data_IF_379364100906
#
_entry.id   IF_379364100906
#
_cell.length_a   1.000
_cell.length_b   1.000
_cell.length_c   1.000
_cell.angle_alpha   90.00
_cell.angle_beta   90.00
_cell.angle_gamma   90.00
#
_symmetry.space_group_name_H-M   'P 1'
#
loop_
_entity.id
_entity.type
_entity.pdbx_description
1 polymer ?
#
# COMPACT_ATOMS: atom_id res chain seq x y z
N UNK A 1 -44.24 5.86 -56.53
CA UNK A 1 -43.18 6.40 -55.70
C UNK A 1 -43.06 5.34 -54.23
N UNK A 2 -41.96 4.42 -54.70
CA UNK A 2 -42.25 3.76 -53.42
C UNK A 2 -41.15 3.87 -52.84
N UNK A 3 -40.37 4.08 -51.77
CA UNK A 3 -39.51 4.31 -51.01
C UNK A 3 -39.83 5.07 -49.29
N UNK A 4 -39.53 4.74 -48.04
CA UNK A 4 -39.28 3.57 -47.51
C UNK A 4 -39.83 3.55 -45.93
N UNK A 5 -40.10 2.23 -46.05
CA UNK A 5 -41.04 1.91 -44.81
C UNK A 5 -40.08 0.55 -43.88
N UNK A 6 -39.04 0.64 -43.77
CA UNK A 6 -38.23 -0.73 -43.59
C UNK A 6 -37.07 -0.24 -42.58
N UNK A 7 -37.41 1.03 -42.16
CA UNK A 7 -36.45 1.15 -40.77
C UNK A 7 -36.37 0.94 -39.74
N UNK A 8 -38.42 1.16 -39.35
CA UNK A 8 -38.56 1.17 -38.02
C UNK A 8 -39.26 -0.14 -37.21
N UNK A 9 -39.02 -1.69 -38.36
CA UNK A 9 -39.36 -2.76 -37.95
C UNK A 9 -38.20 -3.11 -37.39
N UNK A 10 -38.53 -3.93 -35.99
CA UNK A 10 -37.54 -4.21 -35.63
C UNK A 10 -36.29 -6.03 -35.91
N UNK A 11 -35.33 -5.38 -35.89
CA UNK A 11 -34.99 -7.02 -36.52
C UNK A 11 -35.24 -8.24 -35.55
N UNK A 12 -35.65 -9.06 -36.95
CA UNK A 12 -36.00 -10.26 -36.28
C UNK A 12 -35.18 -11.61 -36.80
N UNK A 13 -34.76 -12.33 -36.27
CA UNK A 13 -34.13 -13.60 -36.41
C UNK A 13 -35.14 -14.92 -35.87
N UNK A 14 -34.45 -16.10 -36.17
CA UNK A 14 -34.89 -17.56 -35.97
C UNK A 14 -33.78 -17.74 -34.62
N UNK A 15 -34.39 -17.86 -33.70
CA UNK A 15 -33.33 -18.38 -32.12
C UNK A 15 -33.98 -19.46 -31.41
N UNK A 16 -33.78 -20.63 -31.35
CA UNK A 16 -32.24 -21.21 -31.96
C UNK A 16 -32.11 -21.69 -33.02
N UNK A 17 -31.32 -21.24 -34.08
CA UNK A 17 -31.25 -21.45 -35.28
C UNK A 17 -31.66 -23.11 -35.57
N UNK A 18 -33.14 -23.17 -36.34
CA UNK A 18 -33.63 -24.69 -36.91
C UNK A 18 -34.59 -25.17 -35.71
N UNK A 19 -35.34 -23.89 -34.91
CA UNK A 19 -36.51 -24.11 -34.10
C UNK A 19 -37.78 -23.44 -34.65
N UNK A 20 -37.38 -22.63 -35.85
CA UNK A 20 -38.57 -21.86 -36.57
C UNK A 20 -39.32 -20.89 -35.64
N UNK A 21 -38.76 -20.50 -34.56
CA UNK A 21 -38.88 -19.38 -33.49
C UNK A 21 -38.54 -18.22 -33.78
N UNK A 22 -39.69 -16.99 -34.33
CA UNK A 22 -38.84 -15.90 -34.42
C UNK A 22 -38.39 -14.95 -32.97
N UNK A 23 -37.66 -14.78 -33.21
CA UNK A 23 -37.31 -13.00 -31.60
C UNK A 23 -36.76 -11.72 -32.68
N UNK A 24 -36.63 -11.06 -31.43
CA UNK A 24 -36.33 -9.75 -31.67
C UNK A 24 -34.79 -9.71 -31.24
N UNK A 25 -33.94 -9.36 -32.62
CA UNK A 25 -32.55 -9.21 -32.16
C UNK A 25 -31.99 -8.74 -30.66
N UNK A 26 -32.52 -7.61 -31.03
CA UNK A 26 -31.92 -6.39 -29.96
C UNK A 26 -32.08 -7.17 -28.23
N UNK A 27 -33.23 -7.57 -28.08
CA UNK A 27 -34.12 -8.20 -27.17
C UNK A 27 -33.42 -9.34 -26.82
N UNK A 28 -33.05 -10.24 -27.55
CA UNK A 28 -32.32 -11.64 -27.58
C UNK A 28 -30.71 -11.38 -26.88
N UNK A 29 -30.31 -10.24 -27.26
CA UNK A 29 -28.45 -9.93 -27.28
C UNK A 29 -28.90 -9.48 -25.85
N UNK A 30 -29.72 -8.89 -25.24
CA UNK A 30 -29.77 -7.98 -24.03
C UNK A 30 -30.07 -9.00 -23.23
N UNK A 31 -30.60 -9.92 -23.31
CA UNK A 31 -30.97 -11.39 -22.49
C UNK A 31 -29.98 -11.80 -22.10
N UNK A 32 -29.15 -12.40 -23.59
CA UNK A 32 -27.74 -13.17 -23.51
C UNK A 32 -26.45 -12.22 -22.56
N UNK A 33 -26.71 -10.93 -22.86
CA UNK A 33 -25.46 -10.48 -21.69
C UNK A 33 -26.20 -10.24 -20.36
N UNK A 34 -26.69 -10.59 -20.22
CA UNK A 34 -27.33 -10.17 -18.72
C UNK A 34 -27.28 -11.76 -17.88
N UNK A 35 -27.34 -12.39 -18.62
CA UNK A 35 -26.89 -13.76 -18.55
C UNK A 35 -25.41 -14.45 -18.33
N UNK A 36 -24.80 -13.42 -19.20
CA UNK A 36 -23.71 -13.49 -18.94
C UNK A 36 -22.89 -12.89 -17.85
N UNK A 37 -23.81 -11.82 -17.55
CA UNK A 37 -22.97 -11.23 -16.14
C UNK A 37 -23.40 -11.48 -14.93
N UNK A 38 -24.29 -13.02 -15.03
CA UNK A 38 -24.25 -13.59 -13.71
C UNK A 38 -23.79 -15.26 -14.10
N UNK A 39 -23.23 -15.40 -15.21
CA UNK A 39 -22.82 -17.06 -15.31
C UNK A 39 -21.06 -16.72 -14.77
N UNK A 40 -20.05 -16.62 -14.80
CA UNK A 40 -19.06 -16.72 -14.11
C UNK A 40 -19.01 -15.96 -12.70
N UNK A 41 -18.25 -16.96 -11.68
CA UNK A 41 -17.91 -16.94 -10.38
C UNK A 41 -16.23 -16.83 -10.09
N UNK A 42 -16.34 -15.55 -9.46
CA UNK A 42 -14.66 -15.72 -9.06
C UNK A 42 -14.84 -16.46 -7.95
N UNK A 43 -13.56 -17.55 -7.07
CA UNK A 43 -13.65 -18.24 -6.17
C UNK A 43 -12.31 -17.83 -6.19
N UNK A 44 -12.16 -17.80 -4.34
CA UNK A 44 -10.56 -17.74 -3.81
C UNK A 44 -10.70 -18.04 -2.20
N UNK A 45 -9.86 -18.11 -1.61
CA UNK A 45 -9.75 -18.91 -0.56
C UNK A 45 -9.50 -17.54 0.55
N UNK A 46 -9.13 -16.30 0.69
CA UNK A 46 -8.76 -15.46 1.17
C UNK A 46 -10.55 -14.80 1.18
N UNK A 47 -11.29 -14.40 2.65
CA UNK A 47 -12.22 -13.38 2.63
C UNK A 47 -11.44 -11.80 3.66
N UNK A 48 -10.63 -12.63 4.28
CA UNK A 48 -9.83 -11.25 5.26
C UNK A 48 -8.41 -11.63 5.45
N UNK A 49 -7.53 -11.07 5.34
CA UNK A 49 -6.03 -10.74 5.77
C UNK A 49 -6.10 -9.51 7.00
N UNK A 50 -5.06 -9.60 7.49
CA UNK A 50 -4.33 -8.50 8.94
C UNK A 50 -3.02 -7.99 8.59
N UNK A 51 -2.49 -7.07 8.59
CA UNK A 51 -1.36 -6.63 8.25
C UNK A 51 -1.01 -5.27 9.45
N UNK A 52 0.18 -5.20 9.20
CA UNK A 52 0.27 -4.12 9.69
C UNK A 52 1.24 -2.69 8.60
N UNK A 53 0.60 -1.78 8.33
CA UNK A 53 1.02 -0.51 7.41
C UNK A 53 2.93 -0.35 7.85
N UNK A 54 3.22 -0.18 6.40
CA UNK A 54 4.63 0.09 6.35
C UNK A 54 5.83 -1.03 6.24
N UNK A 55 4.64 -2.03 6.48
CA UNK A 55 5.91 -3.46 6.78
C UNK A 55 5.90 -3.88 5.31
N UNK A 56 7.15 -4.77 5.25
CA UNK A 56 7.13 -5.22 3.80
C UNK A 56 6.95 -6.58 3.42
N UNK A 57 5.54 -6.82 3.51
CA UNK A 57 4.95 -8.56 3.65
C UNK A 57 3.95 -8.11 2.39
N UNK A 58 4.08 -9.26 1.32
CA UNK A 58 3.45 -9.28 0.25
C UNK A 58 2.42 -10.35 0.91
N UNK A 59 1.37 -10.54 0.05
CA UNK A 59 -0.15 -11.34 0.10
C UNK A 59 -0.02 -11.92 -1.41
N UNK A 60 -0.59 -13.10 -1.07
CA UNK A 60 -1.01 -13.61 -2.83
C UNK A 60 -2.45 -13.81 -2.77
N UNK A 61 -3.25 -13.75 -3.15
CA UNK A 61 -4.24 -14.10 -3.68
C UNK A 61 -5.00 -15.13 -4.97
N UNK A 62 -4.75 -16.50 -4.83
CA UNK A 62 -5.25 -16.85 -5.74
C UNK A 62 -6.68 -17.19 -6.44
N UNK A 63 -6.91 -17.15 -7.47
CA UNK A 63 -8.30 -16.64 -7.77
C UNK A 63 -8.75 -17.60 -9.02
N UNK A 64 -9.55 -18.41 -8.71
CA UNK A 64 -10.21 -19.67 -9.66
C UNK A 64 -11.55 -18.88 -10.32
N UNK A 65 -11.87 -18.59 -12.02
CA UNK A 65 -12.67 -18.31 -12.56
C UNK A 65 -13.58 -19.36 -13.07
N UNK A 66 -15.03 -19.66 -12.76
CA UNK A 66 -15.88 -20.88 -13.40
C UNK A 66 -17.18 -20.28 -13.64
N UNK A 67 -17.20 -21.03 -14.37
CA UNK A 67 -18.77 -21.00 -15.35
C UNK A 67 -19.51 -21.68 -14.31
N UNK A 68 -20.42 -21.03 -13.60
CA UNK A 68 -21.47 -21.30 -13.08
C UNK A 68 -22.45 -22.24 -13.47
N UNK A 69 -22.74 -21.94 -14.62
CA UNK A 69 -23.59 -23.34 -15.42
C UNK A 69 -23.27 -24.76 -15.45
N UNK A 70 -21.79 -24.81 -15.97
CA UNK A 70 -21.15 -25.97 -16.42
C UNK A 70 -20.40 -26.62 -15.16
N UNK A 71 -19.86 -25.39 -14.42
CA UNK A 71 -18.89 -26.33 -13.45
C UNK A 71 -17.58 -26.01 -14.12
N UNK A 72 -17.21 -25.98 -15.28
CA UNK A 72 -15.96 -25.75 -15.56
C UNK A 72 -15.15 -24.67 -15.54
N UNK A 73 -13.94 -24.42 -15.53
CA UNK A 73 -12.87 -23.47 -15.39
C UNK A 73 -13.34 -22.64 -16.62
N UNK A 74 -12.90 -21.41 -16.30
CA UNK A 74 -12.83 -20.20 -17.80
C UNK A 74 -11.10 -20.19 -18.01
N UNK A 75 -10.96 -20.12 -19.29
CA UNK A 75 -9.55 -19.74 -19.73
C UNK A 75 -9.66 -18.63 -20.52
N UNK A 76 -8.08 -18.14 -19.84
CA UNK A 76 -8.01 -16.99 -20.66
C UNK A 76 -8.78 -15.91 -20.80
N UNK A 77 -9.28 -15.63 -19.53
CA UNK A 77 -10.35 -14.69 -18.94
C UNK A 77 -9.55 -13.36 -18.40
N UNK A 78 -9.67 -12.15 -18.63
CA UNK A 78 -9.23 -10.84 -17.95
C UNK A 78 -9.79 -11.23 -16.85
N UNK A 79 -9.14 -10.53 -15.86
CA UNK A 79 -9.44 -10.37 -14.47
C UNK A 79 -8.47 -8.87 -14.61
N UNK A 80 -8.98 -7.79 -13.42
CA UNK A 80 -8.42 -6.53 -13.02
C UNK A 80 -8.86 -6.67 -11.33
N UNK A 81 -7.58 -6.04 -10.48
CA UNK A 81 -7.78 -5.56 -9.19
C UNK A 81 -7.93 -4.21 -9.17
N UNK A 82 -8.52 -4.20 -7.90
CA UNK A 82 -8.14 -2.21 -7.60
C UNK A 82 -8.34 -2.52 -6.29
N UNK A 83 -7.25 -1.34 -5.29
CA UNK A 83 -7.34 -1.29 -4.44
C UNK A 83 -6.63 0.38 -3.61
N UNK A 84 -7.26 1.18 -3.41
CA UNK A 84 -6.88 2.63 -3.02
C UNK A 84 -5.60 2.83 -2.67
N UNK A 85 -4.76 3.37 -2.83
CA UNK A 85 -3.79 3.83 -2.47
C UNK A 85 -2.42 3.13 -2.66
N UNK A 86 -2.73 1.93 -2.55
CA UNK A 86 -1.39 0.18 -2.39
C UNK A 86 -1.08 0.13 -3.49
N UNK A 87 0.41 -0.62 -3.41
CA UNK A 87 1.04 -1.06 -4.54
C UNK A 87 0.31 -2.56 -5.03
N UNK A 88 -0.05 -3.26 -6.05
CA UNK A 88 -0.39 -4.24 -6.45
C UNK A 88 -0.23 -4.63 -7.58
N UNK A 89 -0.66 -6.21 -7.94
CA UNK A 89 -0.74 -6.49 -9.62
C UNK A 89 -2.14 -5.87 -9.86
N UNK A 90 -2.71 -5.03 -10.92
CA UNK A 90 -3.30 -4.49 -11.23
C UNK A 90 -4.27 -5.72 -11.90
N UNK A 91 -3.60 -6.51 -13.19
CA UNK A 91 -4.11 -7.03 -14.20
C UNK A 91 -3.91 -8.54 -14.23
N UNK A 92 -4.69 -9.53 -14.30
CA UNK A 92 -4.36 -11.16 -14.54
C UNK A 92 -5.18 -11.86 -15.74
N UNK A 93 -4.98 -12.77 -16.07
CA UNK A 93 -5.66 -13.80 -16.77
C UNK A 93 -5.42 -15.47 -16.50
N UNK A 94 -6.87 -15.89 -16.64
CA UNK A 94 -6.45 -17.37 -15.91
C UNK A 94 -6.02 -18.03 -17.17
N UNK A 95 -5.23 -18.76 -16.66
CA UNK A 95 -4.84 -20.04 -17.08
C UNK A 95 -5.46 -21.13 -18.05
N UNK A 96 -4.92 -22.38 -18.46
CA UNK A 96 -5.93 -23.58 -18.54
C UNK A 96 -6.81 -23.68 -17.44
N UNK A 97 -6.61 -24.07 -16.21
CA UNK A 97 -7.65 -24.14 -15.13
C UNK A 97 -8.05 -22.70 -14.81
N UNK A 98 -8.53 -22.18 -15.28
CA UNK A 98 -9.32 -21.01 -14.66
C UNK A 98 -8.46 -20.12 -13.87
N UNK A 99 -7.39 -20.14 -13.56
CA UNK A 99 -6.81 -19.49 -12.11
C UNK A 99 -5.47 -18.21 -12.67
N UNK A 100 -5.94 -17.63 -11.84
CA UNK A 100 -4.52 -16.10 -12.03
C UNK A 100 -4.79 -15.86 -10.50
N UNK A 101 -3.51 -15.60 -9.91
CA UNK A 101 -2.96 -15.05 -8.84
C UNK A 101 -2.56 -13.36 -8.95
N UNK A 102 -2.86 -12.81 -7.75
CA UNK A 102 -2.83 -11.31 -7.72
C UNK A 102 -1.95 -11.11 -6.43
N UNK A 103 -1.40 -9.96 -6.29
CA UNK A 103 -0.77 -9.73 -5.21
C UNK A 103 -0.50 -8.47 -4.69
N UNK A 104 -0.67 -8.04 -3.38
CA UNK A 104 -0.77 -7.05 -2.55
C UNK A 104 0.48 -7.25 -2.02
N UNK A 105 1.44 -6.25 -2.53
CA UNK A 105 2.99 -6.16 -2.29
C UNK A 105 3.31 -5.41 -0.74
N UNK A 106 2.48 -3.96 -0.74
CA UNK A 106 2.87 -3.71 0.64
C UNK A 106 1.09 -2.65 0.95
N UNK A 107 0.98 -2.86 1.99
CA UNK A 107 -0.09 -1.71 2.73
C UNK A 107 1.01 -0.41 3.42
N UNK A 108 0.46 0.75 2.37
CA UNK A 108 1.26 1.79 2.36
C UNK A 108 -0.13 3.28 3.26
N UNK A 109 -1.51 2.92 2.56
CA UNK A 109 -2.37 3.90 3.34
C UNK A 109 -3.19 3.51 4.44
N UNK A 110 -3.40 4.79 4.96
CA UNK A 110 -3.70 4.65 6.47
C UNK A 110 -4.71 4.55 6.89
N UNK A 111 -5.91 3.69 5.87
CA UNK A 111 -7.43 3.81 6.03
C UNK A 111 -7.43 1.68 6.77
N UNK A 112 -7.99 2.22 8.10
CA UNK A 112 -7.72 0.90 8.50
C UNK A 112 -8.36 -0.36 8.02
N UNK A 113 -9.48 -0.17 7.24
CA UNK A 113 -10.62 -1.34 6.68
C UNK A 113 -9.98 -1.04 5.80
N UNK A 114 -10.19 -1.52 4.31
CA UNK A 114 -9.65 -1.36 2.96
C UNK A 114 -10.29 -2.87 2.17
N UNK A 115 -10.67 -2.65 1.34
CA UNK A 115 -11.11 -3.82 0.22
C UNK A 115 -10.35 -3.92 -0.64
N UNK A 116 -9.32 -5.39 -1.09
CA UNK A 116 -9.00 -5.77 -2.53
C UNK A 116 -9.78 -6.61 -3.18
N UNK A 117 -9.99 -5.70 -4.59
CA UNK A 117 -11.59 -6.32 -5.21
C UNK A 117 -10.57 -6.45 -6.38
N UNK A 118 -11.08 -7.73 -6.42
CA UNK A 118 -10.74 -8.29 -8.19
C UNK A 118 -12.20 -8.46 -8.84
N UNK A 119 -12.25 -8.13 -10.29
CA UNK A 119 -13.32 -7.80 -11.30
C UNK A 119 -12.81 -8.83 -12.66
N UNK A 120 -14.17 -8.91 -13.85
CA UNK A 120 -13.80 -9.73 -14.54
C UNK A 120 -13.38 -7.90 -14.89
N UNK A 121 -12.34 -8.22 -16.21
CA UNK A 121 -11.98 -6.94 -16.57
C UNK A 121 -12.81 -6.86 -18.38
N UNK A 122 -14.06 -6.44 -18.28
CA UNK A 122 -14.74 -5.84 -19.20
C UNK A 122 -14.93 -4.72 -19.95
N UNK A 123 -14.34 -4.11 -20.24
CA UNK A 123 -14.20 -2.61 -19.90
C UNK A 123 -14.04 -2.53 -21.74
N UNK A 124 -13.37 -2.90 -22.07
CA UNK A 124 -13.65 -3.44 -23.78
C UNK A 124 -15.17 -3.20 -24.33
N UNK A 125 -15.92 -3.41 -23.67
CA UNK A 125 -17.50 -4.45 -23.67
C UNK A 125 -18.48 -3.79 -22.92
N UNK A 126 -18.25 -3.14 -21.92
CA UNK A 126 -19.19 -2.29 -20.62
C UNK A 126 -19.99 -1.41 -21.59
N UNK A 127 -19.38 -0.04 -22.79
CA UNK A 127 -19.76 0.35 -23.14
C UNK A 127 -21.18 0.23 -24.62
N UNK A 128 -21.50 -1.70 -25.01
CA UNK A 128 -21.67 -2.05 -25.83
C UNK A 128 -22.80 -2.41 -25.53
N UNK A 129 -22.63 -3.49 -24.77
CA UNK A 129 -24.14 -4.34 -24.13
C UNK A 129 -23.96 -4.72 -22.93
N UNK A 130 -24.20 -3.22 -22.24
CA UNK A 130 -24.58 -2.93 -20.48
C UNK A 130 -24.32 -3.96 -19.79
N UNK A 131 -22.94 -5.01 -20.02
CA UNK A 131 -22.43 -5.80 -19.22
C UNK A 131 -21.91 -5.12 -17.81
N UNK A 132 -22.32 -6.23 -16.67
CA UNK A 132 -21.71 -5.40 -15.05
C UNK A 132 -20.48 -6.31 -14.62
N UNK A 133 -19.73 -5.97 -13.80
CA UNK A 133 -18.60 -6.90 -13.04
C UNK A 133 -19.29 -7.80 -12.34
N UNK A 134 -20.44 -8.41 -12.36
CA UNK A 134 -21.47 -8.44 -11.28
C UNK A 134 -20.98 -9.31 -10.16
N UNK A 135 -19.63 -10.20 -10.25
CA UNK A 135 -19.64 -11.43 -9.77
C UNK A 135 -17.49 -10.76 -9.12
N UNK A 136 -17.71 -10.13 -8.39
CA UNK A 136 -16.45 -9.60 -7.42
C UNK A 136 -15.89 -10.41 -7.00
N UNK A 137 -14.41 -10.63 -6.44
CA UNK A 137 -14.15 -11.44 -5.73
C UNK A 137 -13.29 -10.33 -4.66
N UNK A 138 -14.33 -10.03 -3.29
CA UNK A 138 -13.30 -8.99 -2.62
C UNK A 138 -12.57 -9.88 -1.25
N UNK A 139 -11.70 -9.34 -0.64
CA UNK A 139 -11.16 -9.46 0.27
C UNK A 139 -10.85 -8.12 0.89
N UNK A 140 -11.27 -8.36 2.44
CA UNK A 140 -11.08 -7.78 3.23
C UNK A 140 -9.53 -7.49 4.03
N UNK A 141 -9.01 -6.01 4.02
CA UNK A 141 -7.75 -6.22 4.06
C UNK A 141 -7.57 -4.64 5.50
N UNK A 142 -7.63 -5.45 6.64
CA UNK A 142 -7.01 -4.46 8.02
C UNK A 142 -5.63 -4.29 7.82
N UNK A 143 -5.52 -3.05 7.89
CA UNK A 143 -4.26 -2.60 8.20
C UNK A 143 -4.59 -1.64 9.77
N UNK A 144 -3.12 -2.11 10.46
CA UNK A 144 -2.85 -1.46 11.80
C UNK A 144 -1.98 -0.55 11.59
N UNK A 145 -1.43 0.23 12.26
CA UNK A 145 -0.61 1.29 12.48
C UNK A 145 0.82 0.02 13.15
N UNK A 146 1.79 0.58 12.82
CA UNK A 146 2.92 -0.13 13.02
C UNK A 146 3.24 0.68 14.83
N UNK A 147 3.49 -0.61 15.65
CA UNK A 147 4.17 -0.22 17.16
C UNK A 147 5.02 -0.04 17.11
N UNK A 148 6.02 0.99 17.57
CA UNK A 148 7.15 1.38 17.34
C UNK A 148 8.09 1.25 18.54
N UNK A 149 9.40 0.52 18.93
CA UNK A 149 10.09 0.74 19.88
C UNK A 149 11.32 1.83 19.47
N UNK A 150 11.73 2.83 20.37
CA UNK A 150 12.76 3.75 20.04
C UNK A 150 13.79 3.99 21.77
N UNK A 151 14.65 2.95 20.93
CA UNK A 151 15.82 3.38 21.86
C UNK A 151 16.80 4.56 21.19
N UNK A 152 16.94 5.53 21.87
CA UNK A 152 17.42 6.87 21.29
C UNK A 152 18.55 7.24 22.21
N UNK A 153 19.53 7.83 22.48
CA UNK A 153 21.13 8.00 22.98
C UNK A 153 21.44 9.26 22.33
N UNK A 154 21.02 10.35 23.04
CA UNK A 154 21.19 12.11 22.65
C UNK A 154 22.39 12.77 23.46
N UNK A 155 23.85 13.20 23.49
CA UNK A 155 24.41 13.21 23.72
C UNK A 155 24.99 14.62 23.42
N UNK A 156 25.35 15.72 24.34
CA UNK A 156 26.04 17.25 24.14
C UNK A 156 26.99 17.30 24.98
N UNK A 157 28.27 16.65 24.34
CA UNK A 157 29.59 16.99 24.79
C UNK A 157 29.60 16.21 26.27
N UNK A 158 29.46 14.61 25.73
CA UNK A 158 29.59 13.46 27.04
C UNK A 158 28.23 13.57 27.81
N UNK A 159 27.45 14.38 27.89
CA UNK A 159 26.56 14.26 28.64
C UNK A 159 25.23 14.54 28.10
N UNK A 160 24.42 13.13 29.02
CA UNK A 160 23.06 12.96 28.24
C UNK A 160 22.28 14.38 28.73
N UNK A 161 21.18 14.86 27.49
CA UNK A 161 20.46 15.99 27.49
C UNK A 161 18.89 15.99 27.97
N UNK A 162 18.70 16.16 29.34
CA UNK A 162 17.51 16.34 29.87
C UNK A 162 16.47 16.65 28.87
N UNK A 163 16.35 17.40 27.94
CA UNK A 163 15.62 17.47 26.59
C UNK A 163 16.35 16.97 25.44
N UNK A 164 16.14 15.89 25.07
CA UNK A 164 16.13 15.75 23.68
C UNK A 164 15.39 15.87 22.37
N UNK A 165 16.28 15.99 21.10
CA UNK A 165 15.74 17.02 19.95
C UNK A 165 15.34 15.59 18.93
N UNK A 166 15.98 14.41 19.13
CA UNK A 166 15.88 13.51 18.24
C UNK A 166 14.86 12.69 17.98
N UNK A 167 14.36 12.22 19.14
CA UNK A 167 13.31 11.62 20.03
C UNK A 167 12.16 11.86 19.40
N UNK A 168 11.55 12.91 20.19
CA UNK A 168 10.45 14.29 19.54
C UNK A 168 10.80 14.12 18.05
N UNK A 169 11.16 14.13 17.30
CA UNK A 169 11.51 14.26 15.71
C UNK A 169 11.16 13.46 15.05
N UNK A 170 11.72 12.09 15.64
CA UNK A 170 11.51 11.00 15.10
C UNK A 170 10.12 9.84 15.34
N UNK A 171 9.93 10.28 16.71
CA UNK A 171 8.22 10.30 17.10
C UNK A 171 7.49 10.64 16.24
N UNK A 172 7.06 12.19 15.61
CA UNK A 172 6.61 13.33 15.19
C UNK A 172 6.71 12.29 13.13
N UNK A 173 8.03 12.15 13.25
CA UNK A 173 8.06 11.60 11.11
C UNK A 173 7.09 10.19 11.53
N UNK A 174 7.37 9.31 12.38
CA UNK A 174 6.26 7.95 12.37
C UNK A 174 5.13 8.37 12.65
N UNK A 175 4.61 9.06 13.32
CA UNK A 175 3.15 8.99 13.88
C UNK A 175 2.27 10.19 12.38
N UNK A 176 3.17 11.18 11.76
CA UNK A 176 2.57 11.49 10.65
C UNK A 176 2.94 11.04 9.51
N UNK A 177 3.71 9.92 8.99
CA UNK A 177 4.13 8.89 8.11
C UNK A 177 3.44 7.79 8.10
N UNK A 178 2.72 6.86 9.34
CA UNK A 178 2.62 5.77 9.81
C UNK A 178 1.34 5.58 10.66
N UNK A 179 0.99 6.56 11.13
CA UNK A 179 -0.05 6.81 12.42
C UNK A 179 0.64 5.75 13.56
N UNK A 180 2.04 6.33 13.39
CA UNK A 180 2.28 4.85 14.51
C UNK A 180 2.00 5.18 15.81
N UNK A 181 2.29 3.95 16.54
CA UNK A 181 1.99 4.16 18.29
C UNK A 181 3.82 3.58 18.90
N UNK A 182 3.81 3.79 19.87
CA UNK A 182 4.99 3.39 20.57
C UNK A 182 4.80 2.57 22.21
N UNK A 183 5.84 2.24 22.26
CA UNK A 183 6.10 1.39 23.16
C UNK A 183 7.00 1.10 23.64
N UNK A 184 7.52 1.20 25.03
CA UNK A 184 8.88 0.66 25.60
C UNK A 184 9.61 -0.70 25.88
N UNK A 185 8.27 -1.52 25.31
CA UNK A 185 8.78 -3.07 25.43
C UNK A 185 8.69 -3.65 23.95
N UNK A 186 10.19 -3.82 23.26
CA UNK A 186 10.83 -4.15 22.22
C UNK A 186 10.10 -5.33 21.62
N UNK A 187 9.42 -6.31 22.37
CA UNK A 187 8.79 -7.47 22.14
C UNK A 187 7.33 -7.41 21.75
N UNK A 188 7.17 -5.99 22.01
CA UNK A 188 5.57 -5.72 21.41
C UNK A 188 5.84 -4.90 20.00
N UNK A 189 6.82 -4.33 19.95
CA UNK A 189 7.14 -3.26 18.87
C UNK A 189 7.20 -4.08 17.47
N UNK A 190 6.03 -3.65 16.10
CA UNK A 190 6.65 -4.00 14.64
C UNK A 190 8.14 -3.74 14.25
N UNK A 191 8.27 -2.42 14.86
CA UNK A 191 9.98 -1.98 14.76
C UNK A 191 10.50 -1.46 15.92
N UNK A 192 11.93 -1.71 15.75
CA UNK A 192 12.52 -1.16 16.82
C UNK A 192 13.72 -0.56 15.98
N UNK A 193 13.63 1.24 16.46
CA UNK A 193 14.46 1.97 16.06
C UNK A 193 15.48 2.16 16.97
N UNK A 194 17.37 2.56 16.55
CA UNK A 194 17.78 2.76 17.22
C UNK A 194 18.60 4.13 16.69
N UNK A 195 18.73 5.20 17.92
CA UNK A 195 19.09 6.18 17.60
C UNK A 195 20.31 6.90 18.17
N UNK A 196 21.59 7.21 17.86
CA UNK A 196 22.97 7.13 18.54
C UNK A 196 22.76 8.90 17.79
N UNK A 197 23.22 9.68 18.93
CA UNK A 197 23.48 11.18 18.87
C UNK A 197 24.22 11.99 19.58
N UNK A 198 25.66 12.27 19.03
CA UNK A 198 26.64 12.95 19.70
C UNK A 198 26.90 13.92 19.58
N UNK A 199 27.62 15.09 19.79
CA UNK A 199 28.47 16.21 19.56
C UNK A 199 30.03 16.19 20.46
N UNK A 200 30.61 16.92 19.60
CA UNK A 200 32.11 16.60 19.64
C UNK A 200 32.64 18.63 19.37
N UNK A 201 33.23 19.12 20.86
CA UNK A 201 33.95 20.21 20.41
C UNK A 201 34.93 20.00 19.69
N UNK A 202 35.24 21.63 18.54
CA UNK A 202 36.32 21.36 17.91
C UNK A 202 37.38 21.65 18.25
N UNK A 203 37.17 22.83 19.63
CA UNK A 203 38.04 23.57 20.36
C UNK A 203 37.24 23.85 21.79
N UNK A 204 37.85 23.70 22.82
CA UNK A 204 37.75 24.16 24.40
C UNK A 204 37.68 25.91 23.75
N UNK A 205 38.25 26.66 23.31
CA UNK A 205 37.87 27.80 23.28
C UNK A 205 37.11 28.17 22.09
N UNK A 206 37.09 29.59 22.43
CA UNK A 206 36.21 30.68 20.91
C UNK A 206 37.17 30.64 19.70
N UNK A 207 36.92 30.69 18.80
CA UNK A 207 37.35 31.09 17.55
C UNK A 207 37.36 32.84 17.37
N UNK A 208 38.28 32.98 16.19
CA UNK A 208 39.08 34.33 15.62
C UNK A 208 37.65 35.13 15.96
N UNK A 209 35.92 34.70 15.77
CA UNK A 209 34.97 35.42 15.69
C UNK A 209 34.50 35.40 17.25
N UNK A 210 34.88 35.02 18.32
CA UNK A 210 34.52 34.94 19.56
C UNK A 210 33.26 33.55 19.77
N UNK A 211 33.39 32.68 18.76
CA UNK A 211 32.52 31.81 19.23
C UNK A 211 32.63 30.39 19.38
N UNK A 212 31.66 29.78 19.91
CA UNK A 212 32.19 28.36 20.67
C UNK A 212 31.55 27.27 19.19
N UNK A 213 32.25 26.60 19.12
CA UNK A 213 32.25 25.55 17.83
C UNK A 213 32.01 24.03 18.02
N UNK A 214 30.75 23.63 18.24
CA UNK A 214 30.85 22.05 18.58
C UNK A 214 29.83 21.18 17.04
N UNK A 215 30.29 20.65 16.94
CA UNK A 215 29.92 18.97 15.45
C UNK A 215 29.20 18.26 16.09
N UNK A 216 27.95 18.19 15.30
CA UNK A 216 26.80 16.97 15.53
C UNK A 216 26.88 15.97 14.71
N UNK A 217 27.28 14.55 15.30
CA UNK A 217 26.65 13.54 14.43
C UNK A 217 25.83 12.62 14.90
N UNK A 218 25.38 11.72 13.90
CA UNK A 218 24.13 11.11 14.36
C UNK A 218 23.83 9.91 13.33
N UNK A 219 23.39 8.85 13.88
CA UNK A 219 23.19 7.76 13.09
C UNK A 219 21.69 7.08 13.54
N UNK A 220 20.87 6.52 12.70
CA UNK A 220 19.36 6.10 12.81
C UNK A 220 19.41 4.83 12.19
N UNK A 221 19.20 3.80 12.66
CA UNK A 221 18.88 2.26 12.35
C UNK A 221 17.55 2.07 12.69
N UNK A 222 16.90 1.07 11.55
CA UNK A 222 15.05 0.58 12.08
C UNK A 222 15.47 -0.78 11.38
N UNK A 223 15.11 -1.48 12.85
CA UNK A 223 15.14 -3.12 12.46
C UNK A 223 13.82 -3.73 12.52
N UNK A 224 13.36 -4.68 11.46
CA UNK A 224 12.39 -5.17 11.90
C UNK A 224 12.42 -6.21 13.04
N UNK A 225 11.46 -6.09 13.76
CA UNK A 225 11.62 -7.01 15.35
C UNK A 225 11.32 -8.57 15.64
N UNK A 226 10.54 -8.84 14.21
CA UNK A 226 10.05 -10.26 14.36
C UNK A 226 11.47 -11.03 13.41
N UNK A 227 11.74 -10.72 12.59
CA UNK A 227 13.09 -10.88 12.11
C UNK A 227 14.59 -10.85 12.74
N UNK A 228 14.58 -9.38 13.38
CA UNK A 228 15.51 -9.06 13.29
C UNK A 228 16.37 -8.17 12.58
N UNK A 229 15.71 -7.80 11.30
CA UNK A 229 16.18 -7.93 10.08
C UNK A 229 16.82 -6.06 10.21
N UNK A 230 17.93 -5.74 9.96
CA UNK A 230 17.52 -3.93 9.65
C UNK A 230 17.40 -4.25 8.44
N UNK A 231 16.24 -2.71 8.12
CA UNK A 231 15.50 -3.11 6.77
C UNK A 231 15.99 -1.20 6.41
N UNK A 232 16.77 -0.38 7.19
CA UNK A 232 17.26 0.90 7.05
C UNK A 232 18.57 1.49 7.63
N UNK A 233 19.15 2.02 7.49
CA UNK A 233 20.17 2.72 8.01
C UNK A 233 20.33 4.38 7.64
N UNK A 234 20.99 5.19 8.33
CA UNK A 234 21.08 6.62 7.70
C UNK A 234 21.94 7.30 9.12
N UNK A 235 23.17 7.92 8.10
CA UNK A 235 24.08 8.79 9.15
C UNK A 235 24.10 10.30 8.70
N UNK A 236 23.73 10.90 9.39
CA UNK A 236 24.76 12.50 9.46
C UNK A 236 25.43 13.24 10.28
N UNK A 237 26.66 13.58 9.51
CA UNK A 237 28.25 13.85 10.32
C UNK A 237 28.25 15.39 9.85
N UNK A 238 28.81 15.61 11.00
CA UNK A 238 29.66 16.90 10.98
C UNK A 238 28.83 18.56 10.72
N UNK A 239 27.63 18.35 11.12
CA UNK A 239 26.46 19.38 11.60
C UNK A 239 27.31 20.91 12.67
N UNK A 240 27.65 21.47 12.47
CA UNK A 240 28.18 22.59 12.95
C UNK A 240 27.14 23.10 13.98
N UNK A 241 27.15 23.31 14.86
CA UNK A 241 26.57 24.29 15.69
C UNK A 241 27.14 25.15 16.60
N UNK A 242 27.07 26.63 17.18
CA UNK A 242 27.93 27.71 16.92
C UNK A 242 27.15 28.48 18.39
N UNK A 243 28.09 29.08 19.22
CA UNK A 243 27.25 29.62 20.50
C UNK A 243 28.56 30.95 20.62
N UNK A 244 27.92 31.97 21.17
CA UNK A 244 29.04 32.91 21.93
C UNK A 244 29.00 32.74 23.33
N UNK A 245 28.47 32.63 24.15
CA UNK A 245 28.62 32.51 25.90
C UNK A 245 29.25 30.84 25.61
N UNK A 246 28.26 29.42 25.35
CA UNK A 246 29.00 27.92 25.85
C UNK A 246 28.84 27.21 25.03
N UNK A 247 29.99 25.92 25.27
CA UNK A 247 30.19 25.00 24.13
C UNK A 247 29.02 24.39 24.44
N UNK A 248 28.36 24.20 25.72
CA UNK A 248 27.01 23.28 25.24
C UNK A 248 26.09 23.81 25.32
N UNK A 249 26.03 25.45 24.42
CA UNK A 249 24.72 25.99 23.70
C UNK A 249 25.34 25.69 22.14
N UNK A 250 26.21 25.96 21.64
CA UNK A 250 27.16 25.42 20.22
C UNK A 250 26.38 23.84 20.11
N UNK A 251 26.41 23.17 21.02
CA UNK A 251 26.14 21.77 20.65
C UNK A 251 24.77 21.10 20.56
N UNK A 252 23.83 21.86 21.41
CA UNK A 252 21.89 21.91 21.25
C UNK A 252 21.98 22.85 20.17
N UNK A 253 22.60 23.56 19.56
CA UNK A 253 22.57 24.06 18.34
C UNK A 253 22.85 23.40 17.03
N UNK A 254 23.91 22.34 17.00
CA UNK A 254 24.32 21.47 16.23
C UNK A 254 23.29 20.46 16.37
N UNK A 255 22.69 19.69 17.46
CA UNK A 255 21.69 18.97 17.18
C UNK A 255 20.52 19.32 16.85
N UNK A 256 20.18 20.55 16.90
CA UNK A 256 18.55 21.10 16.34
C UNK A 256 19.03 20.89 15.24
N UNK A 257 19.85 20.72 14.27
CA UNK A 257 20.13 21.08 12.96
C UNK A 257 20.31 19.64 12.40
N UNK A 258 20.64 18.57 12.66
CA UNK A 258 20.36 17.62 12.35
C UNK A 258 19.28 17.02 11.56
N UNK A 259 17.99 17.94 11.80
CA UNK A 259 17.10 17.54 10.90
C UNK A 259 16.50 16.06 10.61
N UNK A 260 16.17 14.96 10.92
CA UNK A 260 15.71 13.62 10.93
C UNK A 260 14.40 13.62 10.15
#
# INVERSE_FOLDING_TARGET
>A
MEDYTFIDLPLQTEYPTGSGKTVNILSKILIMAGDLNTRFKLIGDASEIQTTIGMKRSFEFPVTCIDKKTGNPITNFPLKASMNGNRFTEQGTTNAKGFAIFTLFKVIDRTPVQYFIINPDISDYQNKLNLTSGNSYMIKVNAQPPIVCLDITEKNLESSLDSPFGMPTLKELFVQNYSAEFTKNERLSDFRVIGIFGTEAKSSSKNKYGLYQVYADGTVQIYDTDSNTEIYQKSINNVMGADFQTLEGAGRNALKKTNW
#
